data_IF_136229860311
#
_entry.id   IF_136229860311
#
_cell.length_a   1.000
_cell.length_b   1.000
_cell.length_c   1.000
_cell.angle_alpha   90.00
_cell.angle_beta   90.00
_cell.angle_gamma   90.00
#
_symmetry.space_group_name_H-M   'P 1'
#
loop_
_entity.id
_entity.type
_entity.pdbx_description
1 polymer ?
#
# COMPACT_ATOMS: atom_id res chain seq x y z
N UNK A 1 20.83 -77.95 46.42
CA UNK A 1 20.21 -79.00 45.44
C UNK A 1 19.12 -79.00 44.87
N UNK A 2 19.22 -78.28 43.62
CA UNK A 2 18.12 -78.76 42.53
C UNK A 2 17.68 -77.56 41.97
N UNK A 3 18.05 -77.03 40.98
CA UNK A 3 17.46 -77.38 39.43
C UNK A 3 16.78 -76.16 38.87
N UNK A 4 17.48 -75.12 38.48
CA UNK A 4 17.18 -75.08 36.48
C UNK A 4 15.83 -75.16 36.20
N UNK A 5 15.33 -73.83 36.20
CA UNK A 5 14.42 -73.36 34.67
C UNK A 5 14.81 -72.58 34.27
N UNK A 6 15.34 -72.58 32.67
CA UNK A 6 15.50 -71.43 32.06
C UNK A 6 13.86 -71.23 31.26
N UNK A 7 13.35 -69.51 31.17
CA UNK A 7 12.30 -69.30 30.52
C UNK A 7 13.37 -68.13 29.81
N UNK A 8 12.90 -68.50 28.07
CA UNK A 8 13.22 -67.70 27.24
C UNK A 8 12.41 -67.04 27.26
N UNK A 9 12.26 -65.44 27.00
CA UNK A 9 11.45 -64.80 26.89
C UNK A 9 12.06 -64.13 25.20
N UNK A 10 11.10 -64.31 24.37
CA UNK A 10 11.26 -63.53 22.74
C UNK A 10 10.75 -62.42 22.82
N UNK A 11 11.77 -61.23 22.81
CA UNK A 11 11.75 -59.75 22.89
C UNK A 11 10.98 -59.62 21.11
N UNK A 12 10.23 -59.42 21.03
CA UNK A 12 9.32 -58.86 19.79
C UNK A 12 9.54 -57.57 19.79
N UNK A 13 10.66 -57.17 18.55
CA UNK A 13 10.73 -56.06 18.17
C UNK A 13 9.75 -54.95 17.44
N UNK A 14 8.45 -54.26 18.61
CA UNK A 14 7.57 -53.73 17.40
C UNK A 14 8.52 -52.61 17.01
N UNK A 15 8.30 -52.35 16.11
CA UNK A 15 9.00 -51.54 14.85
C UNK A 15 7.76 -50.15 15.18
N UNK A 16 7.62 -49.33 15.77
CA UNK A 16 7.26 -47.88 15.69
C UNK A 16 7.37 -47.47 14.33
N UNK A 17 6.74 -47.22 13.07
CA UNK A 17 6.57 -46.59 12.34
C UNK A 17 6.23 -45.46 12.87
N UNK A 18 6.78 -44.54 13.33
CA UNK A 18 6.72 -42.82 13.22
C UNK A 18 6.28 -42.52 12.24
N UNK A 19 5.17 -42.25 11.28
CA UNK A 19 4.42 -42.08 10.32
C UNK A 19 4.65 -40.07 10.43
N UNK A 20 6.13 -39.60 9.83
CA UNK A 20 5.96 -38.18 10.08
C UNK A 20 4.78 -37.47 9.33
N UNK A 21 3.83 -37.25 9.76
CA UNK A 21 3.14 -36.56 9.49
C UNK A 21 3.82 -35.11 8.76
N UNK A 22 3.75 -35.24 7.47
CA UNK A 22 4.01 -33.76 6.55
C UNK A 22 2.82 -32.33 7.49
N UNK A 23 3.26 -31.86 8.13
CA UNK A 23 3.01 -31.06 8.86
C UNK A 23 2.89 -29.90 7.93
N UNK A 24 1.84 -29.99 6.86
CA UNK A 24 1.64 -28.23 6.77
C UNK A 24 2.05 -27.15 7.03
N UNK A 25 3.51 -27.21 7.46
CA UNK A 25 3.75 -25.82 7.71
C UNK A 25 3.33 -24.62 7.40
N UNK A 26 1.61 -23.96 7.95
CA UNK A 26 1.15 -22.71 7.57
C UNK A 26 2.29 -21.82 7.05
N UNK A 27 2.43 -21.37 6.12
CA UNK A 27 3.72 -20.76 6.07
C UNK A 27 3.45 -19.22 6.92
N UNK A 28 4.53 -19.10 7.58
CA UNK A 28 4.77 -17.61 8.22
C UNK A 28 3.95 -16.74 7.47
N UNK A 29 3.24 -15.24 7.91
CA UNK A 29 2.86 -14.21 6.72
C UNK A 29 4.05 -13.29 6.58
N UNK A 30 3.94 -13.07 5.39
CA UNK A 30 5.14 -12.20 5.03
C UNK A 30 4.31 -10.74 5.39
N UNK A 31 5.05 -10.06 6.39
CA UNK A 31 4.87 -8.64 6.66
C UNK A 31 5.11 -7.72 5.70
N UNK A 32 6.27 -8.22 4.92
CA UNK A 32 7.12 -7.07 4.06
C UNK A 32 6.23 -7.21 2.24
N UNK A 33 5.97 -8.14 2.06
CA UNK A 33 4.55 -8.07 1.09
C UNK A 33 3.52 -7.97 1.51
N UNK A 34 2.92 -7.65 2.65
CA UNK A 34 1.56 -7.85 3.21
C UNK A 34 1.56 -6.04 3.07
N UNK A 35 2.75 -5.51 3.72
CA UNK A 35 2.98 -3.94 3.31
C UNK A 35 2.96 -3.56 2.00
N UNK A 36 3.68 -4.24 0.98
CA UNK A 36 3.94 -3.48 -0.49
C UNK A 36 2.42 -4.03 -1.13
N UNK A 37 1.88 -4.75 -0.51
CA UNK A 37 0.12 -4.96 -0.78
C UNK A 37 -0.55 -4.38 -0.22
N UNK A 38 -0.70 -3.63 0.85
CA UNK A 38 -1.56 -2.93 1.62
C UNK A 38 -1.35 -1.24 0.97
N UNK A 39 0.31 -0.81 0.87
CA UNK A 39 0.15 0.56 -0.05
C UNK A 39 -0.61 0.33 -1.13
N UNK A 40 -0.03 -0.28 -1.89
CA UNK A 40 -0.86 -0.39 -3.57
C UNK A 40 -1.90 -0.71 -3.51
N UNK A 41 -2.86 -1.18 -2.54
CA UNK A 41 -4.51 -1.99 -3.21
C UNK A 41 -5.58 -0.97 -1.86
N UNK A 42 -4.19 -0.64 -1.06
CA UNK A 42 -5.33 -0.60 0.44
C UNK A 42 -5.16 1.44 0.84
N UNK A 43 -3.70 1.82 0.42
CA UNK A 43 -3.35 3.16 0.89
C UNK A 43 -4.05 4.20 0.54
N UNK A 44 -4.58 4.41 -0.62
CA UNK A 44 -5.22 5.11 -1.21
C UNK A 44 -6.40 5.85 -0.98
N UNK A 45 -7.53 4.70 0.02
CA UNK A 45 -8.53 4.53 0.89
C UNK A 45 -8.15 4.74 1.73
N UNK A 46 -7.35 4.12 2.58
CA UNK A 46 -7.27 3.99 4.44
C UNK A 46 -5.80 4.82 4.68
N UNK A 47 -5.92 5.65 5.65
CA UNK A 47 -5.04 6.26 6.66
C UNK A 47 -3.90 4.63 7.58
N UNK A 48 -3.13 4.40 7.35
CA UNK A 48 -2.29 3.61 8.35
C UNK A 48 -0.12 4.13 8.61
N UNK A 49 -0.30 4.73 9.45
CA UNK A 49 0.73 5.78 9.33
C UNK A 49 2.15 5.16 9.54
N UNK A 50 2.01 3.74 10.07
CA UNK A 50 3.37 2.77 9.56
C UNK A 50 3.76 2.67 8.12
N UNK A 51 2.35 2.55 7.13
CA UNK A 51 2.36 2.32 6.07
C UNK A 51 2.72 3.46 5.31
N UNK A 52 3.00 4.47 5.94
CA UNK A 52 3.00 6.17 5.32
C UNK A 52 1.61 6.42 4.54
N UNK A 53 0.76 6.19 4.71
CA UNK A 53 -0.66 6.04 4.17
C UNK A 53 -1.62 7.03 4.17
N UNK A 54 -2.24 7.95 3.59
CA UNK A 54 -3.04 9.27 4.18
C UNK A 54 -4.31 9.06 3.68
N UNK A 55 -4.95 7.89 2.99
CA UNK A 55 -6.34 7.77 2.36
C UNK A 55 -7.56 7.95 3.15
N UNK A 56 -8.45 8.90 3.07
CA UNK A 56 -9.25 9.51 3.96
C UNK A 56 -10.63 8.75 3.20
N UNK A 57 -10.88 8.09 2.02
CA UNK A 57 -12.11 7.61 1.97
C UNK A 57 -12.83 6.32 2.50
N UNK A 58 -11.80 5.63 3.32
CA UNK A 58 -12.50 4.55 3.77
C UNK A 58 -11.63 5.10 5.52
N UNK A 59 -11.74 4.70 6.52
CA UNK A 59 -11.85 4.70 7.60
C UNK A 59 -10.08 4.86 7.97
N UNK A 60 -9.50 6.09 8.93
CA UNK A 60 -8.33 5.77 9.56
C UNK A 60 -7.98 4.57 10.43
N UNK A 61 -7.20 3.23 9.97
CA UNK A 61 -7.19 2.25 10.76
C UNK A 61 -6.52 1.97 12.22
N UNK A 62 -5.53 3.03 12.21
CA UNK A 62 -5.01 3.22 13.70
C UNK A 62 -6.24 3.40 14.78
N UNK A 63 -7.06 4.18 14.66
CA UNK A 63 -8.53 4.74 15.16
C UNK A 63 -9.33 3.64 15.10
N UNK A 64 -9.32 2.70 14.19
CA UNK A 64 -10.54 1.88 14.40
C UNK A 64 -10.27 1.42 14.58
N UNK A 65 -9.20 0.54 15.04
CA UNK A 65 -8.34 -0.19 15.99
C UNK A 65 -8.59 -0.01 17.51
N UNK A 66 -7.81 1.59 17.55
CA UNK A 66 -7.40 1.95 18.70
C UNK A 66 -8.21 1.24 19.95
N UNK A 67 -9.55 1.66 20.05
CA UNK A 67 -10.49 1.45 21.17
C UNK A 67 -10.75 -0.16 21.28
N UNK A 68 -10.54 -1.23 20.85
CA UNK A 68 -10.68 -2.24 20.60
C UNK A 68 -9.61 -3.04 21.24
N UNK A 69 -8.37 -2.21 20.68
CA UNK A 69 -6.63 -2.49 21.19
C UNK A 69 -7.15 -2.60 22.77
N UNK A 70 -7.34 -1.23 22.87
CA UNK A 70 -7.41 -0.71 24.56
C UNK A 70 -8.06 -1.56 24.90
N UNK A 71 -9.38 -2.15 24.68
CA UNK A 71 -9.68 -3.27 25.85
C UNK A 71 -9.70 -4.67 25.76
N UNK A 72 -8.35 -5.03 25.11
CA UNK A 72 -8.10 -5.79 25.34
C UNK A 72 -7.83 -7.15 23.80
N UNK A 73 -8.42 -6.61 22.75
CA UNK A 73 -8.87 -7.30 21.50
C UNK A 73 -6.80 -7.51 20.97
N UNK A 74 -6.66 -8.56 20.89
CA UNK A 74 -5.35 -9.54 20.70
C UNK A 74 -4.71 -8.95 19.25
N UNK A 75 -3.80 -8.64 18.62
CA UNK A 75 -3.57 -8.94 17.31
C UNK A 75 -3.68 -9.99 16.55
N UNK A 76 -4.46 -11.13 16.83
CA UNK A 76 -4.86 -12.34 16.16
C UNK A 76 -6.04 -11.87 16.00
N UNK A 77 -7.28 -11.27 16.78
CA UNK A 77 -8.44 -10.81 16.00
C UNK A 77 -8.19 -9.52 15.34
N UNK A 78 -7.51 -8.48 15.74
CA UNK A 78 -7.03 -6.97 14.12
C UNK A 78 -6.78 -8.22 13.01
N UNK A 79 -5.88 -8.92 12.96
CA UNK A 79 -5.90 -10.33 11.43
C UNK A 79 -7.07 -10.58 11.22
N UNK A 80 -7.90 -11.22 11.77
CA UNK A 80 -8.69 -11.85 11.72
C UNK A 80 -9.98 -11.15 10.79
N UNK A 81 -10.31 -9.99 11.53
CA UNK A 81 -11.25 -8.54 11.14
C UNK A 81 -10.49 -8.53 9.80
N UNK A 82 -9.28 -7.79 9.84
CA UNK A 82 -8.91 -7.02 8.51
C UNK A 82 -9.10 -8.13 7.50
N UNK A 83 -8.92 -9.58 7.54
CA UNK A 83 -9.07 -10.58 6.71
C UNK A 83 -10.51 -10.59 6.47
N UNK A 84 -11.02 -10.44 7.17
CA UNK A 84 -12.63 -10.80 6.80
C UNK A 84 -13.53 -9.48 6.06
N UNK A 85 -12.75 -8.20 6.65
CA UNK A 85 -13.12 -6.75 5.86
C UNK A 85 -12.46 -6.94 3.98
N UNK A 86 -11.14 -7.77 4.27
CA UNK A 86 -10.83 -7.94 2.62
C UNK A 86 -11.85 -8.44 1.95
N UNK A 87 -12.15 -9.78 2.21
CA UNK A 87 -12.97 -10.38 1.47
C UNK A 87 -14.43 -10.66 1.29
N UNK A 88 -14.82 -9.92 2.75
CA UNK A 88 -16.28 -9.76 2.74
C UNK A 88 -16.36 -8.48 3.31
N UNK A 89 -16.64 -7.25 2.23
CA UNK A 89 -16.65 -5.90 3.46
C UNK A 89 -18.02 -5.46 3.91
N UNK A 90 -17.94 -5.05 4.88
CA UNK A 90 -19.26 -4.73 5.58
C UNK A 90 -20.04 -3.98 4.35
N UNK A 91 -21.47 -4.12 3.90
CA UNK A 91 -22.30 -3.34 3.57
C UNK A 91 -22.86 -2.21 4.05
N UNK A 92 -22.10 -1.01 3.80
CA UNK A 92 -22.67 0.45 3.87
C UNK A 92 -23.95 0.74 3.74
N UNK A 93 -24.32 1.33 3.97
CA UNK A 93 -26.39 1.85 3.66
C UNK A 93 -26.04 2.04 2.23
N UNK A 94 -27.51 2.30 1.70
CA UNK A 94 -27.39 2.31 -0.13
C UNK A 94 -27.11 4.04 -0.24
N UNK A 95 -27.15 4.27 0.69
CA UNK A 95 -26.22 6.37 0.12
C UNK A 95 -25.21 6.56 0.04
N UNK A 96 -24.56 5.20 1.08
CA UNK A 96 -22.88 5.77 0.66
C UNK A 96 -22.05 5.52 -0.15
N UNK A 97 -21.78 6.70 -1.42
CA UNK A 97 -21.36 6.66 -2.71
C UNK A 97 -19.86 5.60 -2.71
N UNK A 98 -19.23 5.52 -1.10
CA UNK A 98 -18.04 5.11 -1.72
C UNK A 98 -18.28 3.71 -0.27
N UNK A 99 -18.17 2.37 -1.17
CA UNK A 99 -17.94 1.02 -0.12
C UNK A 99 -16.41 0.21 -0.84
N UNK A 100 -15.61 -0.04 0.24
CA UNK A 100 -14.46 -1.10 -0.01
C UNK A 100 -14.92 -2.41 -1.53
N UNK A 101 -14.26 -2.31 -2.45
CA UNK A 101 -14.25 -3.40 -2.97
C UNK A 101 -14.06 -4.42 -2.33
N UNK A 102 -15.02 -5.96 -2.52
CA UNK A 102 -14.23 -7.50 -2.18
C UNK A 102 -12.82 -7.56 -2.75
N UNK A 103 -12.29 -8.53 -1.79
CA UNK A 103 -11.15 -9.22 -2.76
C UNK A 103 -10.01 -8.36 -3.73
N UNK A 104 -10.04 -7.24 -3.24
CA UNK A 104 -8.94 -6.57 -3.55
C UNK A 104 -7.65 -6.96 -3.46
N UNK A 105 -7.61 -7.96 -2.45
CA UNK A 105 -6.67 -8.92 -2.75
C UNK A 105 -6.91 -10.77 -2.11
N UNK A 106 -6.73 -11.27 -2.49
CA UNK A 106 -6.90 -12.83 -2.54
C UNK A 106 -5.73 -13.83 -1.62
N UNK A 107 -6.11 -14.86 -1.30
CA UNK A 107 -5.41 -16.10 -0.90
C UNK A 107 -4.31 -15.50 0.39
N UNK A 108 -2.69 -15.91 -0.26
CA UNK A 108 -1.63 -15.58 0.48
C UNK A 108 -1.70 -14.02 0.34
N UNK A 109 -2.35 -13.44 -0.42
CA UNK A 109 -2.06 -11.89 -0.47
C UNK A 109 -2.54 -11.13 0.93
N UNK A 110 -4.01 -11.70 0.97
CA UNK A 110 -5.05 -10.89 2.15
C UNK A 110 -4.56 -11.38 3.43
N UNK A 111 -3.60 -12.62 3.54
CA UNK A 111 -3.59 -13.49 4.82
C UNK A 111 -2.44 -12.21 5.38
N UNK A 112 -1.33 -11.80 4.22
CA UNK A 112 -0.03 -11.04 4.48
C UNK A 112 -0.68 -9.78 4.75
N UNK A 113 -1.54 -8.96 4.11
CA UNK A 113 -2.26 -7.76 4.54
C UNK A 113 -2.42 -7.76 5.94
N UNK A 114 -3.48 -8.77 6.28
CA UNK A 114 -4.28 -8.95 7.49
C UNK A 114 -3.00 -9.29 8.55
N UNK A 115 -1.93 -9.78 8.14
CA UNK A 115 -0.85 -9.93 9.31
C UNK A 115 -0.13 -8.29 9.52
N UNK A 116 0.01 -7.82 8.08
CA UNK A 116 1.03 -6.40 8.36
C UNK A 116 -0.05 -5.67 9.05
N UNK A 117 -0.92 -5.23 9.03
CA UNK A 117 -2.03 -4.05 9.64
C UNK A 117 -1.86 -4.72 10.79
N UNK A 118 -2.49 -6.18 10.95
CA UNK A 118 -2.11 -6.38 12.64
C UNK A 118 -0.91 -6.08 13.58
N UNK A 119 0.34 -6.28 12.68
CA UNK A 119 1.09 -6.44 13.53
C UNK A 119 1.71 -4.63 13.84
N UNK A 120 1.01 -3.62 13.11
CA UNK A 120 1.57 -2.20 13.20
C UNK A 120 0.84 -1.41 13.67
N UNK A 121 -0.81 -1.70 13.10
CA UNK A 121 -2.02 -0.78 13.54
C UNK A 121 -1.63 0.07 15.10
N UNK A 122 -1.96 1.27 14.65
CA UNK A 122 -2.38 2.09 16.43
C UNK A 122 -0.77 1.82 17.12
N UNK A 123 0.32 1.71 16.83
CA UNK A 123 1.39 1.36 17.28
C UNK A 123 2.43 2.57 16.54
N UNK A 124 2.57 4.01 17.38
CA UNK A 124 3.73 4.94 17.40
C UNK A 124 4.70 4.43 16.45
N UNK A 125 5.28 5.49 15.57
CA UNK A 125 6.58 5.35 15.11
C UNK A 125 6.57 5.00 13.83
N UNK A 126 7.80 4.65 13.13
CA UNK A 126 7.97 4.18 11.86
C UNK A 126 8.58 2.97 11.74
N UNK A 127 8.44 2.13 10.80
CA UNK A 127 8.76 1.34 9.94
C UNK A 127 10.39 0.79 10.21
N UNK A 128 11.00 -0.30 10.39
CA UNK A 128 12.48 -0.22 10.28
C UNK A 128 13.24 -1.94 9.74
N UNK A 129 14.03 -1.74 9.65
CA UNK A 129 14.43 -3.24 8.83
C UNK A 129 13.91 -3.25 7.24
N UNK A 130 13.55 -4.25 7.11
CA UNK A 130 12.67 -5.05 5.48
C UNK A 130 11.61 -3.95 5.43
N UNK A 131 11.21 -3.70 6.56
CA UNK A 131 9.55 -2.72 6.51
C UNK A 131 9.93 -1.76 6.39
N UNK A 132 11.16 -1.02 6.51
CA UNK A 132 11.15 0.16 5.59
C UNK A 132 11.48 0.46 4.31
N UNK A 133 12.20 -0.60 3.87
CA UNK A 133 12.81 -0.84 2.53
C UNK A 133 11.67 -1.24 1.69
N UNK A 134 10.32 -2.02 2.20
CA UNK A 134 9.41 -3.01 1.69
C UNK A 134 8.54 -1.97 0.53
N UNK A 135 8.81 -0.11 1.23
CA UNK A 135 7.99 0.40 0.08
C UNK A 135 8.49 2.09 0.01
N UNK A 136 8.92 2.68 -0.90
CA UNK A 136 9.84 3.94 -1.28
C UNK A 136 8.64 4.59 -0.59
N UNK A 137 9.29 5.94 -0.05
CA UNK A 137 8.37 6.96 0.88
C UNK A 137 7.52 7.19 -0.35
N UNK A 138 6.46 8.18 -0.25
CA UNK A 138 5.72 8.89 -1.34
C UNK A 138 6.39 10.02 -2.15
N UNK A 139 6.69 10.53 -3.02
CA UNK A 139 7.37 11.42 -3.69
C UNK A 139 8.71 11.72 -3.24
N UNK A 140 9.25 10.44 -2.99
CA UNK A 140 11.00 10.58 -2.91
C UNK A 140 11.92 10.44 -3.78
N UNK A 141 11.24 10.01 -4.94
CA UNK A 141 11.92 9.85 -5.86
C UNK A 141 13.27 11.28 -6.14
N UNK A 142 14.14 10.65 -7.12
CA UNK A 142 15.06 11.37 -7.84
C UNK A 142 14.32 12.85 -8.29
N UNK A 143 14.50 14.37 -8.31
CA UNK A 143 13.89 15.09 -9.03
C UNK A 143 13.78 14.58 -10.58
N UNK A 144 12.48 15.12 -11.33
CA UNK A 144 12.15 15.21 -12.87
C UNK A 144 13.04 16.52 -13.19
N UNK A 145 13.75 15.98 -14.31
CA UNK A 145 13.91 16.70 -15.31
C UNK A 145 13.53 16.80 -16.83
N UNK A 146 13.01 17.91 -17.43
CA UNK A 146 12.82 17.89 -18.93
C UNK A 146 13.69 17.82 -19.61
N UNK A 147 13.28 17.16 -20.81
CA UNK A 147 13.82 16.70 -21.70
C UNK A 147 13.54 16.97 -23.03
N UNK A 148 14.07 17.79 -23.80
CA UNK A 148 13.51 18.18 -25.26
C UNK A 148 11.91 18.57 -24.66
N UNK A 149 11.58 19.66 -24.15
CA UNK A 149 10.11 19.77 -23.99
C UNK A 149 9.26 19.30 -23.36
N UNK A 150 9.63 17.53 -22.45
CA UNK A 150 9.06 17.06 -22.03
C UNK A 150 9.40 16.78 -20.89
N UNK A 151 8.04 16.81 -19.77
CA UNK A 151 8.22 16.73 -18.12
C UNK A 151 7.73 15.25 -17.79
N UNK A 152 8.45 14.28 -17.52
CA UNK A 152 7.72 12.58 -16.82
C UNK A 152 7.53 12.81 -15.75
N UNK A 153 6.21 12.63 -14.93
CA UNK A 153 6.12 12.92 -13.83
C UNK A 153 5.01 11.34 -13.24
N UNK A 154 5.72 10.21 -13.17
CA UNK A 154 4.59 9.42 -13.37
C UNK A 154 4.07 8.93 -11.46
N UNK A 155 2.53 8.47 -11.63
CA UNK A 155 1.90 8.54 -10.35
C UNK A 155 1.90 7.49 -9.77
N UNK A 156 1.88 6.82 -8.69
CA UNK A 156 2.16 5.96 -8.16
C UNK A 156 1.02 5.62 -7.70
N UNK A 157 0.77 4.26 -7.19
CA UNK A 157 -0.17 3.31 -6.44
C UNK A 157 -0.87 4.58 -4.90
N UNK A 158 -0.31 5.11 -4.44
CA UNK A 158 -0.15 5.70 -3.32
C UNK A 158 -1.08 7.04 -3.88
N UNK A 159 -1.72 8.13 -2.92
CA UNK A 159 -2.11 9.66 -3.08
C UNK A 159 -0.60 10.28 -3.09
N UNK A 160 0.44 9.80 -4.32
CA UNK A 160 1.63 10.55 -4.38
C UNK A 160 2.21 10.26 -6.14
N UNK A 161 2.97 11.25 -6.35
CA UNK A 161 3.61 10.94 -7.59
C UNK A 161 4.84 10.15 -7.28
N UNK A 162 5.82 10.12 -8.26
CA UNK A 162 7.26 9.36 -7.66
C UNK A 162 8.30 10.50 -7.43
N UNK A 163 8.11 11.41 -7.96
CA UNK A 163 8.59 12.70 -7.26
C UNK A 163 7.81 13.40 -6.89
N UNK A 164 8.63 14.33 -5.60
CA UNK A 164 7.54 15.80 -5.26
C UNK A 164 8.39 16.89 -5.53
N UNK A 165 9.50 16.79 -6.58
CA UNK A 165 10.42 18.00 -7.28
C UNK A 165 10.74 17.50 -8.75
N UNK A 166 10.24 18.73 -9.47
CA UNK A 166 10.95 18.56 -10.69
C UNK A 166 11.35 19.82 -11.16
N UNK A 167 12.22 19.69 -12.37
CA UNK A 167 13.06 21.09 -13.18
C UNK A 167 12.61 21.32 -14.37
N UNK A 168 12.13 22.19 -14.79
CA UNK A 168 12.33 23.10 -16.28
C UNK A 168 13.02 23.62 -16.62
N UNK A 169 13.47 23.95 -18.17
CA UNK A 169 13.24 25.54 -18.88
C UNK A 169 12.34 26.21 -19.16
N UNK A 170 12.30 27.58 -19.26
CA UNK A 170 10.95 27.80 -19.55
C UNK A 170 10.62 28.12 -21.18
N UNK A 171 9.56 27.95 -21.54
CA UNK A 171 8.81 27.75 -22.85
C UNK A 171 7.72 27.12 -22.70
N UNK A 172 7.38 26.16 -23.77
CA UNK A 172 7.02 25.37 -24.32
C UNK A 172 7.07 24.29 -23.73
N UNK A 173 6.27 23.55 -22.66
CA UNK A 173 6.13 22.41 -21.51
C UNK A 173 5.21 21.39 -21.46
N UNK A 174 5.39 20.36 -21.79
CA UNK A 174 4.73 19.15 -22.10
C UNK A 174 4.75 17.92 -20.95
N UNK A 175 3.62 18.28 -20.04
CA UNK A 175 3.87 17.17 -18.46
C UNK A 175 2.99 16.41 -19.13
N UNK A 176 3.71 14.79 -18.55
CA UNK A 176 3.21 13.75 -18.41
C UNK A 176 2.96 13.00 -17.32
N UNK A 177 2.17 12.56 -16.87
CA UNK A 177 2.06 11.42 -15.58
C UNK A 177 0.91 9.73 -16.05
N UNK A 178 2.34 9.05 -16.69
CA UNK A 178 1.85 7.64 -16.75
C UNK A 178 1.11 7.28 -15.43
N UNK A 179 0.34 6.49 -15.33
CA UNK A 179 -0.29 6.02 -14.06
C UNK A 179 -0.16 4.59 -14.35
N UNK A 180 0.48 3.44 -13.99
CA UNK A 180 0.38 2.34 -13.96
C UNK A 180 -0.56 1.86 -13.18
N UNK A 181 -1.48 2.31 -11.98
CA UNK A 181 -1.76 1.77 -10.87
C UNK A 181 -3.47 1.85 -11.23
N UNK A 182 -4.37 0.68 -10.49
CA UNK A 182 -6.00 0.74 -10.54
C UNK A 182 -6.69 2.42 -9.91
N UNK A 183 -5.96 2.93 -9.06
CA UNK A 183 -6.34 4.77 -8.58
C UNK A 183 -6.26 5.39 -9.49
N UNK A 184 -7.39 5.87 -9.99
CA UNK A 184 -7.40 7.32 -10.82
C UNK A 184 -6.72 8.15 -9.99
N UNK A 185 -6.19 8.81 -11.38
CA UNK A 185 -5.10 10.24 -11.05
C UNK A 185 -5.15 10.55 -12.44
N UNK A 186 -5.03 12.30 -12.27
CA UNK A 186 -4.29 12.81 -13.31
C UNK A 186 -3.03 13.88 -12.92
N UNK A 187 -2.87 14.97 -13.71
CA UNK A 187 -2.07 15.78 -13.06
C UNK A 187 -2.47 17.20 -13.72
N UNK A 188 -2.17 17.90 -13.21
CA UNK A 188 -2.30 19.37 -13.00
C UNK A 188 -1.37 20.25 -12.88
N UNK A 189 -1.35 21.45 -13.14
CA UNK A 189 -0.07 22.57 -12.97
C UNK A 189 -0.76 24.17 -12.98
N UNK A 190 -0.55 24.66 -11.74
CA UNK A 190 -0.95 25.77 -11.36
C UNK A 190 0.52 26.72 -11.16
N UNK A 191 0.71 28.03 -11.27
CA UNK A 191 1.50 28.86 -11.23
C UNK A 191 1.42 30.44 -12.20
N UNK A 192 2.54 30.82 -12.05
CA UNK A 192 2.48 31.94 -12.91
C UNK A 192 1.85 32.20 -14.47
N UNK A 193 0.95 32.54 -14.17
CA UNK A 193 0.46 32.72 -16.00
C UNK A 193 -0.18 31.03 -16.49
N UNK A 194 -0.33 30.35 -15.67
CA UNK A 194 -1.25 29.07 -15.77
C UNK A 194 -2.13 28.75 -14.32
N UNK A 195 -3.33 28.84 -14.89
CA UNK A 195 -4.61 28.00 -14.19
C UNK A 195 -5.42 27.07 -14.51
N UNK A 196 -5.67 26.68 -15.69
CA UNK A 196 -6.78 25.96 -16.41
C UNK A 196 -5.68 24.52 -16.90
N UNK A 197 -4.36 24.23 -16.40
CA UNK A 197 -3.71 23.41 -17.22
C UNK A 197 -4.19 21.70 -16.81
N UNK A 198 -5.20 21.01 -17.06
CA UNK A 198 -5.36 20.25 -16.58
C UNK A 198 -5.66 18.48 -17.35
N UNK A 199 -4.89 17.79 -17.63
CA UNK A 199 -5.00 16.46 -18.01
C UNK A 199 -5.92 15.61 -17.23
N UNK A 200 -6.77 14.75 -17.88
CA UNK A 200 -7.51 13.76 -18.26
C UNK A 200 -7.06 12.99 -16.66
N UNK A 201 -8.23 12.25 -16.12
CA UNK A 201 -8.43 11.27 -14.97
C UNK A 201 -7.86 9.55 -15.14
N UNK A 202 -7.07 9.42 -15.47
CA UNK A 202 -6.39 7.89 -16.00
C UNK A 202 -6.32 6.83 -14.97
N UNK A 203 -6.45 5.83 -15.21
CA UNK A 203 -5.90 4.49 -14.45
C UNK A 203 -5.35 3.39 -15.17
N UNK A 204 -4.73 2.37 -14.80
CA UNK A 204 -4.71 1.08 -15.69
C UNK A 204 -3.60 1.22 -16.51
N UNK A 205 -2.57 1.99 -16.54
CA UNK A 205 -1.56 2.01 -17.44
C UNK A 205 -1.84 3.42 -18.52
N UNK A 206 -2.62 4.26 -18.23
CA UNK A 206 -3.45 5.15 -19.05
C UNK A 206 -2.13 6.75 -18.52
N UNK A 207 -1.92 7.30 -19.42
CA UNK A 207 -1.29 8.56 -19.41
C UNK A 207 -2.41 10.12 -19.09
N UNK A 208 -2.28 10.68 -18.30
CA UNK A 208 -2.55 12.20 -17.73
C UNK A 208 -1.36 12.95 -18.65
N UNK A 209 -1.71 13.81 -19.96
CA UNK A 209 -0.91 15.10 -20.15
C UNK A 209 -1.23 16.05 -19.93
N UNK A 210 -0.77 17.47 -19.67
CA UNK A 210 -0.99 18.53 -20.51
C UNK A 210 -0.10 19.57 -20.99
N UNK A 211 -0.66 20.90 -21.21
CA UNK A 211 0.92 21.84 -22.35
C UNK A 211 0.44 23.38 -21.30
N UNK A 212 1.67 23.44 -21.41
CA UNK A 212 1.82 24.89 -21.39
C UNK A 212 2.59 25.28 -21.60
N UNK A 213 2.63 26.92 -21.47
CA UNK A 213 3.75 27.89 -21.67
C UNK A 213 3.68 28.30 -20.56
N UNK A 214 5.44 27.71 -20.14
CA UNK A 214 5.97 28.97 -18.82
C UNK A 214 7.11 29.25 -18.60
N UNK A 215 6.91 30.66 -17.26
CA UNK A 215 8.07 31.20 -17.46
C UNK A 215 8.93 31.03 -16.45
N UNK A 216 9.37 31.56 -16.05
CA UNK A 216 11.06 31.21 -14.77
C UNK A 216 9.95 31.79 -13.48
N UNK A 217 9.95 30.88 -13.28
CA UNK A 217 9.12 30.71 -11.25
C UNK A 217 8.82 29.74 -10.75
N UNK A 218 8.08 29.39 -9.86
CA UNK A 218 7.53 28.30 -9.11
C UNK A 218 5.99 27.94 -9.91
N UNK A 219 6.03 26.26 -9.42
CA UNK A 219 4.68 25.97 -9.91
C UNK A 219 4.34 24.74 -8.93
N UNK A 220 3.43 24.81 -8.65
CA UNK A 220 2.57 23.18 -8.53
C UNK A 220 1.90 22.61 -9.00
N UNK A 221 2.55 21.07 -9.37
CA UNK A 221 1.82 20.24 -10.29
C UNK A 221 0.68 19.20 -8.85
N UNK A 222 -0.09 18.70 -9.47
CA UNK A 222 -1.22 18.37 -8.13
C UNK A 222 -2.21 17.43 -8.89
N UNK A 223 -2.43 16.26 -8.24
CA UNK A 223 -3.85 15.97 -8.59
C UNK A 223 -4.74 16.50 -8.48
N UNK A 224 -6.10 15.99 -9.53
CA UNK A 224 -7.42 17.11 -8.95
C UNK A 224 -8.40 16.07 -9.02
N UNK A 225 -8.35 14.91 -8.77
CA UNK A 225 -9.41 13.90 -8.00
C UNK A 225 -9.17 14.00 -6.60
N UNK A 226 -10.88 14.28 -5.99
CA UNK A 226 -11.09 14.27 -4.61
C UNK A 226 -10.19 13.73 -3.60
N UNK A 227 -10.52 14.66 -2.54
CA UNK A 227 -9.09 13.94 -1.94
C UNK A 227 -7.47 14.00 -2.27
N UNK A 228 -7.56 13.84 -2.76
CA UNK A 228 -5.50 13.72 -3.65
C UNK A 228 -4.97 14.39 -2.91
N UNK A 229 -5.01 15.58 -3.59
CA UNK A 229 -4.46 16.94 -3.06
C UNK A 229 -3.69 16.97 -1.84
N UNK A 230 -5.32 16.72 -1.05
CA UNK A 230 -5.00 16.89 0.85
C UNK A 230 -4.53 15.87 0.79
N UNK A 231 -4.35 14.17 0.24
CA UNK A 231 -3.35 13.42 0.58
C UNK A 231 -1.90 13.44 0.41
N UNK A 232 -1.71 14.48 -0.02
CA UNK A 232 -0.38 14.89 -0.68
C UNK A 232 0.32 14.25 -1.96
N UNK A 233 -0.81 14.31 -2.78
CA UNK A 233 -0.14 14.36 -4.43
C UNK A 233 -0.24 15.56 -4.77
N UNK A 234 0.82 16.28 -4.87
CA UNK A 234 1.46 17.53 -5.46
C UNK A 234 2.51 17.33 -4.82
N UNK A 235 3.44 18.53 -5.80
CA UNK A 235 4.85 18.55 -6.12
C UNK A 235 5.31 20.44 -6.36
N UNK A 236 6.43 20.08 -6.62
CA UNK A 236 7.54 21.74 -7.13
C UNK A 236 7.90 21.32 -8.20
N UNK A 237 7.34 22.22 -9.13
CA UNK A 237 7.97 22.47 -10.68
C UNK A 237 8.72 24.06 -10.40
N UNK A 238 10.45 23.80 -10.57
CA UNK A 238 10.99 25.05 -10.59
C UNK A 238 11.44 25.29 -12.43
N UNK A 239 10.85 26.32 -12.69
CA UNK A 239 11.25 26.94 -14.13
C UNK A 239 12.23 27.87 -13.79
N UNK A 240 13.34 27.12 -14.63
CA UNK A 240 14.66 28.34 -14.53
C UNK A 240 15.60 28.11 -16.16
#
# INVERSE_FOLDING_TARGET
MRLRDVIAVLAGGGALAFAGGCSLSEQEPDLVAGKKQFVEKCGACHTLSRADTRGTQGPNLDEAFAQGLASGMDRDGVQGAVHEQILNPAKLAKDNKVYMPPKLVEGKDAINVAAYVAEVVSKPGKDTGLLAEAVKAPGGGEPAVAKGGVLEIPATAQLAYATNAASAPPGALTIRSPNPSSTPHNIALEGPGVSDAVGDVVQGGGTSEIKATVKNGSYTFFCTVEGHREGGMEGKLTIK
#
